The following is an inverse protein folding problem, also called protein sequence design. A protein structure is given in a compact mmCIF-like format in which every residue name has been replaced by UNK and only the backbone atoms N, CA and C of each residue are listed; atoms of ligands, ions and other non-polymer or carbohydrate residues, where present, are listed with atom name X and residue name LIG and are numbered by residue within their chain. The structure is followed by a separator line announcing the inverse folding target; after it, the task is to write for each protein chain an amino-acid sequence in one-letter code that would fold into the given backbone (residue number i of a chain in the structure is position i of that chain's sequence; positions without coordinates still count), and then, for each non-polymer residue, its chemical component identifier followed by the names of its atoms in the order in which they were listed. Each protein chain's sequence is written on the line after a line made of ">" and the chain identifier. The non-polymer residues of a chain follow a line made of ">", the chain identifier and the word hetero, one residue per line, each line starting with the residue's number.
data_IF_575356822284
#
_entry.id   IF_575356822284
#
_cell.length_a   1.000
_cell.length_b   1.000
_cell.length_c   1.000
_cell.angle_alpha   90.00
_cell.angle_beta   90.00
_cell.angle_gamma   90.00
#
_symmetry.space_group_name_H-M   'P 1'
#
loop_
_entity.id
_entity.type
_entity.pdbx_description
1 polymer ?
#
# COMPACT_ATOMS: atom_id res chain seq x y z
N UNK A 1 7.87 27.45 -13.66
CA UNK A 1 7.64 27.50 -14.85
C UNK A 1 7.56 26.53 -15.68
N UNK A 2 8.71 25.51 -15.27
CA UNK A 2 9.34 24.15 -16.04
C UNK A 2 8.09 23.04 -15.72
N UNK A 3 7.33 23.35 -14.58
CA UNK A 3 6.92 21.93 -13.40
C UNK A 3 5.18 22.24 -13.68
N UNK A 4 4.85 23.49 -14.53
CA UNK A 4 3.52 23.54 -14.46
C UNK A 4 3.58 23.68 -16.35
N UNK A 5 4.16 23.79 -17.00
CA UNK A 5 4.66 23.01 -18.75
C UNK A 5 4.01 21.84 -18.72
N UNK A 6 4.94 20.89 -18.00
CA UNK A 6 4.81 19.55 -17.72
C UNK A 6 3.28 19.26 -17.31
N UNK A 7 3.03 19.39 -16.28
CA UNK A 7 1.48 19.17 -15.75
C UNK A 7 0.09 19.79 -17.13
N UNK A 8 0.51 20.88 -17.74
CA UNK A 8 -0.06 20.79 -18.80
C UNK A 8 -0.13 19.51 -20.20
N UNK A 9 0.88 19.12 -19.96
CA UNK A 9 1.16 18.61 -21.13
C UNK A 9 0.63 17.30 -20.99
N UNK A 10 0.94 16.75 -19.40
CA UNK A 10 -0.18 15.77 -18.92
C UNK A 10 -1.78 15.51 -19.02
N UNK A 11 -1.79 16.69 -18.82
CA UNK A 11 -3.66 16.87 -18.60
C UNK A 11 -4.39 17.10 -20.19
N UNK A 12 -3.41 17.94 -21.51
CA UNK A 12 -3.77 17.41 -22.30
C UNK A 12 -3.16 15.60 -23.27
N UNK A 13 -2.52 15.01 -22.71
CA UNK A 13 -2.35 13.97 -23.47
C UNK A 13 -3.66 12.66 -22.52
N UNK A 14 -4.18 13.01 -21.12
CA UNK A 14 -5.53 12.57 -20.67
C UNK A 14 -6.50 12.74 -21.06
N UNK A 15 -6.49 14.30 -22.17
CA UNK A 15 -8.10 13.81 -22.79
C UNK A 15 -8.18 13.58 -23.97
N UNK A 16 -7.03 12.59 -24.37
CA UNK A 16 -7.30 11.79 -25.29
C UNK A 16 -6.45 12.36 -26.70
N UNK A 17 -6.09 13.41 -26.62
CA UNK A 17 -4.87 13.84 -27.90
C UNK A 17 -3.87 13.37 -27.76
N UNK A 18 -3.47 12.55 -29.09
CA UNK A 18 -1.84 11.76 -29.35
C UNK A 18 -0.99 12.70 -29.35
N UNK A 19 -0.22 12.50 -27.62
CA UNK A 19 1.09 13.07 -27.78
C UNK A 19 1.27 11.80 -27.56
N UNK A 20 3.04 11.40 -28.67
CA UNK A 20 3.57 10.72 -28.27
C UNK A 20 4.82 10.36 -27.14
N UNK A 21 4.16 10.69 -25.88
CA UNK A 21 4.65 10.63 -24.60
C UNK A 21 4.35 8.91 -23.52
N UNK A 22 5.09 8.59 -23.66
CA UNK A 22 4.98 7.21 -22.37
C UNK A 22 5.80 7.68 -21.12
N UNK A 23 4.23 7.96 -20.69
CA UNK A 23 4.09 8.34 -18.77
C UNK A 23 4.78 6.74 -18.10
N UNK A 24 5.67 6.12 -17.90
CA UNK A 24 5.96 5.12 -16.64
C UNK A 24 7.00 5.96 -15.35
N UNK A 25 5.52 6.39 -13.97
CA UNK A 25 5.72 6.83 -12.81
C UNK A 25 5.75 5.14 -12.11
N UNK A 26 6.52 5.79 -10.69
CA UNK A 26 6.99 4.61 -9.87
C UNK A 26 6.81 5.33 -8.21
N UNK A 27 6.69 4.14 -7.26
CA UNK A 27 6.02 4.52 -6.16
C UNK A 27 7.28 5.39 -5.23
N UNK A 28 7.20 6.14 -4.49
CA UNK A 28 7.63 6.97 -3.97
C UNK A 28 8.64 6.28 -2.86
N UNK A 29 7.99 5.47 -2.00
CA UNK A 29 8.02 4.98 -0.72
C UNK A 29 7.20 3.52 -0.82
N UNK A 30 8.21 2.57 -0.23
CA UNK A 30 7.16 1.37 0.40
C UNK A 30 6.09 1.64 0.90
N UNK A 31 4.93 0.59 0.36
CA UNK A 31 3.74 0.78 1.11
C UNK A 31 3.58 -0.77 1.48
N UNK A 32 3.18 -1.06 2.44
CA UNK A 32 3.21 -2.13 3.33
C UNK A 32 2.04 -1.97 4.64
N UNK A 33 1.77 -3.42 5.39
CA UNK A 33 1.00 -3.31 6.68
C UNK A 33 1.42 -3.93 7.60
N UNK A 34 1.06 -3.50 9.38
CA UNK A 34 1.62 -3.79 10.39
C UNK A 34 1.35 -5.17 10.62
N UNK A 35 2.30 -5.89 11.01
CA UNK A 35 2.51 -7.52 11.29
C UNK A 35 2.36 -7.78 12.78
N UNK A 36 1.82 -8.43 13.44
CA UNK A 36 2.41 -8.71 14.89
C UNK A 36 3.72 -8.39 15.06
N UNK A 37 3.81 -7.79 16.53
CA UNK A 37 4.69 -6.76 17.15
C UNK A 37 4.59 -5.42 16.20
N UNK A 38 4.67 -5.08 15.27
CA UNK A 38 4.83 -3.87 15.28
C UNK A 38 5.74 -3.45 14.06
N UNK A 39 6.09 -4.99 13.06
CA UNK A 39 6.90 -4.68 12.61
C UNK A 39 6.02 -4.13 10.95
N UNK A 40 7.13 -3.93 10.07
CA UNK A 40 6.35 -3.72 8.47
C UNK A 40 6.67 -4.42 7.95
N UNK A 41 5.84 -5.04 7.23
CA UNK A 41 5.65 -5.80 6.23
C UNK A 41 5.57 -5.29 5.19
N UNK A 42 6.24 -5.05 4.32
CA UNK A 42 6.59 -4.62 2.52
C UNK A 42 5.53 -5.39 1.63
N UNK A 43 4.56 -4.79 1.08
CA UNK A 43 3.94 -5.24 0.15
C UNK A 43 4.00 -5.23 -1.26
N UNK A 44 4.37 -3.81 -1.06
CA UNK A 44 4.44 -2.94 -2.44
C UNK A 44 5.67 -2.07 -2.13
N UNK A 45 7.54 -2.39 -2.71
CA UNK A 45 8.97 -2.01 -2.47
C UNK A 45 8.76 -0.43 -3.13
N UNK A 46 9.39 0.41 -2.65
CA UNK A 46 9.25 1.52 -3.31
C UNK A 46 9.85 1.35 -5.10
N UNK A 47 9.82 2.62 -5.82
CA UNK A 47 10.49 2.89 -6.75
C UNK A 47 9.34 1.11 -8.04
N UNK A 48 8.64 0.91 -7.63
CA UNK A 48 7.77 0.02 -8.35
C UNK A 48 7.07 0.68 -9.38
N UNK A 49 7.15 0.69 -10.40
CA UNK A 49 6.11 0.78 -11.81
C UNK A 49 4.66 0.81 -10.97
N UNK A 50 4.00 2.14 -11.46
CA UNK A 50 2.38 2.06 -11.50
C UNK A 50 2.25 2.02 -12.78
N UNK A 51 0.74 1.41 -13.08
CA UNK A 51 -0.15 1.51 -11.86
C UNK A 51 0.72 -0.61 -11.43
N UNK A 52 0.27 -0.95 -10.35
CA UNK A 52 0.81 -2.10 -10.16
C UNK A 52 -0.61 -2.68 -8.97
N UNK A 53 -0.69 -3.91 -8.59
CA UNK A 53 -1.21 -4.63 -7.91
C UNK A 53 -0.40 -6.10 -7.10
N UNK A 54 -0.68 -5.93 -5.66
CA UNK A 54 0.16 -7.24 -4.56
C UNK A 54 -1.05 -7.96 -4.09
N UNK A 55 -0.84 -9.09 -4.13
CA UNK A 55 -1.92 -9.67 -2.69
C UNK A 55 -1.25 -10.58 -1.97
N UNK A 56 -1.35 -10.72 -0.81
CA UNK A 56 -0.82 -10.94 0.29
C UNK A 56 -1.81 -11.95 1.20
N UNK A 57 -1.43 -13.06 1.74
CA UNK A 57 -2.70 -13.52 2.76
C UNK A 57 -1.63 -13.29 3.74
N UNK A 58 -3.07 -12.83 5.11
CA UNK A 58 -2.31 -12.98 6.25
C UNK A 58 -3.88 -13.16 7.17
N UNK A 59 -2.98 -13.90 8.39
CA UNK A 59 -4.01 -14.70 9.24
C UNK A 59 -4.14 -14.08 10.91
N UNK A 60 -5.18 -14.61 11.29
CA UNK A 60 -5.12 -14.13 12.77
C UNK A 60 -3.46 -14.32 13.51
N UNK A 61 -3.34 -12.95 14.70
CA UNK A 61 -2.48 -13.29 15.48
C UNK A 61 -2.81 -13.97 16.88
N UNK A 62 -3.91 -14.07 17.35
CA UNK A 62 -4.32 -14.50 18.60
C UNK A 62 -5.18 -15.80 18.02
N UNK A 63 -5.64 -16.68 18.96
CA UNK A 63 -6.67 -17.70 19.03
C UNK A 63 -8.09 -17.09 19.19
N UNK A 64 -8.98 -17.35 18.56
CA UNK A 64 -10.50 -17.12 18.75
C UNK A 64 -10.78 -15.52 18.38
N UNK A 65 -9.59 -15.09 17.62
CA UNK A 65 -9.46 -13.34 16.67
C UNK A 65 -10.73 -13.07 16.06
N UNK A 66 -11.90 -12.71 16.67
CA UNK A 66 -12.84 -12.19 15.46
C UNK A 66 -12.93 -10.87 14.89
N UNK A 67 -11.97 -10.34 14.83
CA UNK A 67 -11.46 -8.82 14.52
C UNK A 67 -10.36 -8.89 13.93
N UNK A 68 -9.66 -8.19 12.81
CA UNK A 68 -8.61 -8.22 12.18
C UNK A 68 -8.40 -6.36 11.75
N UNK A 69 -7.45 -5.71 12.37
CA UNK A 69 -6.81 -4.46 12.18
C UNK A 69 -5.89 -4.35 11.33
N UNK A 70 -6.19 -3.86 9.97
CA UNK A 70 -5.28 -3.96 8.57
C UNK A 70 -4.94 -2.30 8.90
N UNK A 71 -3.45 -2.02 9.55
CA UNK A 71 -3.18 -1.03 9.60
C UNK A 71 -1.94 -0.41 8.22
N UNK A 72 -2.02 0.30 7.27
CA UNK A 72 -1.48 0.64 6.14
C UNK A 72 -0.41 1.76 6.29
N UNK A 73 0.96 1.33 6.15
CA UNK A 73 1.97 2.21 6.10
C UNK A 73 2.58 2.43 4.87
N UNK A 74 3.17 4.15 4.86
CA UNK A 74 4.43 4.01 3.94
C UNK A 74 5.66 4.29 4.74
N UNK A 75 6.82 3.84 4.40
CA UNK A 75 7.91 3.77 4.74
C UNK A 75 9.16 2.53 4.48
N UNK A 76 10.03 3.18 4.95
CA UNK A 76 11.00 2.38 4.76
C UNK A 76 11.98 1.68 5.90
N UNK A 77 11.64 1.99 7.43
CA UNK A 77 11.38 1.90 8.82
C UNK A 77 11.24 0.28 9.03
N UNK A 78 11.79 -0.64 9.70
CA UNK A 78 11.56 -2.08 9.83
C UNK A 78 10.01 -1.73 11.08
N UNK A 79 10.41 -0.71 12.41
CA UNK A 79 8.80 -0.63 12.66
C UNK A 79 8.10 0.75 12.40
N UNK A 80 6.09 0.15 12.47
CA UNK A 80 5.45 0.76 11.99
C UNK A 80 5.50 1.98 13.11
N UNK A 81 6.14 2.47 13.62
CA UNK A 81 5.88 3.51 14.78
C UNK A 81 6.59 4.69 13.79
N UNK A 82 7.97 4.11 13.49
CA UNK A 82 8.49 5.57 12.76
C UNK A 82 8.50 5.60 11.34
N UNK A 83 7.48 4.86 10.88
CA UNK A 83 6.36 5.16 9.04
C UNK A 83 5.60 5.91 9.70
N UNK A 84 4.85 6.62 8.04
CA UNK A 84 3.61 7.07 7.93
C UNK A 84 2.31 6.31 8.26
N UNK A 85 1.57 6.27 8.86
CA UNK A 85 0.37 5.92 8.61
C UNK A 85 -0.81 6.12 7.90
N UNK A 86 -1.30 5.57 7.05
CA UNK A 86 -1.88 5.84 5.59
C UNK A 86 -3.35 5.73 5.48
N UNK A 87 -3.53 4.82 6.89
CA UNK A 87 -5.40 4.44 6.87
C UNK A 87 -5.10 2.74 8.20
N UNK A 88 -6.42 2.79 8.62
CA UNK A 88 -6.38 1.45 9.21
C UNK A 88 -8.18 0.64 9.10
N UNK A 89 -8.06 -0.45 8.89
CA UNK A 89 -9.23 -1.35 8.22
C UNK A 89 -9.71 -2.19 9.32
N UNK A 90 -10.82 -2.29 9.44
CA UNK A 90 -11.06 -3.32 10.40
C UNK A 90 -11.82 -4.28 9.46
N UNK A 91 -11.43 -5.60 9.61
CA UNK A 91 -12.03 -6.86 8.91
C UNK A 91 -12.67 -7.69 10.47
N UNK A 92 -14.07 -7.57 10.57
CA UNK A 92 -14.82 -8.01 11.49
C UNK A 92 -15.58 -9.34 11.27
N UNK A 93 -16.16 -9.68 11.98
CA UNK A 93 -17.17 -11.20 11.82
C UNK A 93 -15.84 -12.30 11.08
N UNK A 94 -14.21 -12.78 11.53
CA UNK A 94 -13.77 -13.54 11.19
C UNK A 94 -14.33 -14.94 12.47
N UNK A 95 -14.86 -16.23 11.87
CA UNK A 95 -15.43 -16.97 12.47
C UNK A 95 -14.03 -17.60 14.11
N UNK A 96 -14.73 -17.93 14.70
CA UNK A 96 -13.59 -18.46 16.60
C UNK A 96 -12.75 -19.28 15.45
N UNK A 97 -11.27 -19.22 15.10
CA UNK A 97 -10.41 -20.11 15.40
C UNK A 97 -9.27 -19.99 16.35
N UNK A 98 -8.29 -21.15 16.05
CA UNK A 98 -7.02 -21.50 16.45
C UNK A 98 -6.02 -20.06 15.57
N UNK A 99 -4.85 -19.87 16.14
CA UNK A 99 -3.81 -19.02 15.82
C UNK A 99 -3.62 -19.54 14.37
N UNK A 100 -3.38 -18.55 13.09
CA UNK A 100 -2.46 -19.56 12.06
C UNK A 100 -3.72 -20.18 10.90
N UNK A 101 -4.96 -20.12 11.40
CA UNK A 101 -6.19 -20.17 10.50
C UNK A 101 -7.25 -19.85 10.32
N UNK A 102 -7.93 -19.19 9.28
CA UNK A 102 -7.24 -19.66 8.00
C UNK A 102 -5.65 -18.81 8.01
#
# INVERSE_FOLDING_TARGET
>A
EAMAYGVAVEAYALNGESVNLVLMDVTPLSLGVETKGGVMEVIIPKHTPIPTRKEEFFSTAMDYQTSVAIKVFEGERTLTEHNNMLGNFYLDGIPEARCGVP
#
